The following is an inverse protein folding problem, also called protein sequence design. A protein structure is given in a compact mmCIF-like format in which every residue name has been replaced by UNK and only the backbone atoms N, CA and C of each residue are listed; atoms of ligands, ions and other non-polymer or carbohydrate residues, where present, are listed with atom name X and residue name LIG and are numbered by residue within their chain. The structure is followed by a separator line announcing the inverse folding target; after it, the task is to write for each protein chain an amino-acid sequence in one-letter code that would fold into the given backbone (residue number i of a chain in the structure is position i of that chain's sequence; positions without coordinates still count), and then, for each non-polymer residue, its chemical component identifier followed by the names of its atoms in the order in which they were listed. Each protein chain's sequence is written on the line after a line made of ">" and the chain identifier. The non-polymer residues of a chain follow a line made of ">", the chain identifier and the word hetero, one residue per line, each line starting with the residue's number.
data_IF_931848155588
#
_entry.id   IF_931848155588
#
_cell.length_a   1.000
_cell.length_b   1.000
_cell.length_c   1.000
_cell.angle_alpha   90.00
_cell.angle_beta   90.00
_cell.angle_gamma   90.00
#
_symmetry.space_group_name_H-M   'P 1'
#
loop_
_entity.id
_entity.type
_entity.pdbx_description
1 polymer ?
#
# COMPACT_ATOMS: atom_id res chain seq x y z
N UNK A 1 17.13 -70.26 11.87
CA UNK A 1 17.84 -69.36 11.29
C UNK A 1 17.37 -69.05 9.96
N UNK A 2 17.17 -68.24 9.26
CA UNK A 2 16.90 -66.42 9.49
C UNK A 2 15.66 -66.17 8.60
N UNK A 3 14.59 -64.80 9.06
CA UNK A 3 13.54 -64.42 8.69
C UNK A 3 13.48 -63.85 7.39
N UNK A 4 12.42 -63.98 6.97
CA UNK A 4 11.62 -63.16 5.85
C UNK A 4 11.69 -61.63 6.22
N UNK A 5 11.74 -60.49 6.10
CA UNK A 5 11.93 -59.21 6.13
C UNK A 5 11.56 -58.08 5.07
N UNK A 6 9.70 -58.10 5.03
CA UNK A 6 9.39 -57.38 4.03
C UNK A 6 9.19 -55.81 4.26
N UNK A 7 10.25 -55.26 3.85
CA UNK A 7 10.72 -53.64 4.11
C UNK A 7 9.08 -52.89 3.77
N UNK A 8 8.52 -52.65 4.84
CA UNK A 8 7.48 -51.65 4.47
C UNK A 8 8.13 -49.91 4.52
N UNK A 9 8.35 -49.27 3.61
CA UNK A 9 8.29 -48.26 3.72
C UNK A 9 7.65 -47.45 4.48
N UNK A 10 8.22 -46.50 5.57
CA UNK A 10 7.47 -46.08 6.08
C UNK A 10 6.64 -44.78 5.36
N UNK A 11 5.01 -43.95 5.71
CA UNK A 11 4.69 -42.96 4.75
C UNK A 11 5.07 -42.25 5.12
N UNK A 12 6.27 -41.55 5.55
CA UNK A 12 6.88 -40.43 5.96
C UNK A 12 7.99 -40.38 4.82
N UNK A 13 8.44 -41.88 4.66
CA UNK A 13 9.34 -41.45 3.50
C UNK A 13 8.95 -40.90 2.42
N UNK A 14 8.03 -41.36 2.24
CA UNK A 14 7.21 -40.66 0.65
C UNK A 14 6.86 -39.09 0.66
N UNK A 15 6.47 -38.96 1.69
CA UNK A 15 6.27 -37.33 2.06
C UNK A 15 7.41 -36.52 2.16
N UNK A 16 8.50 -36.97 2.35
CA UNK A 16 9.52 -36.38 2.78
C UNK A 16 10.00 -36.17 1.22
N UNK A 17 9.84 -36.91 0.47
CA UNK A 17 10.61 -36.47 -1.48
C UNK A 17 9.71 -35.86 -1.86
N UNK A 18 8.10 -35.96 -1.87
CA UNK A 18 7.44 -34.79 -2.20
C UNK A 18 7.71 -33.53 -1.60
N UNK A 19 8.06 -32.99 -0.62
CA UNK A 19 8.52 -31.82 0.25
C UNK A 19 9.79 -31.40 -0.84
N UNK A 20 10.89 -32.37 -0.97
CA UNK A 20 12.33 -31.83 -1.23
C UNK A 20 12.33 -31.43 -3.26
N UNK A 21 11.14 -32.27 -3.91
CA UNK A 21 11.19 -32.15 -5.26
C UNK A 21 9.81 -30.37 -5.32
N UNK A 22 8.96 -30.10 -4.36
CA UNK A 22 8.87 -28.99 -4.80
C UNK A 22 9.57 -27.83 -4.44
N UNK A 23 10.61 -27.85 -3.61
CA UNK A 23 11.61 -26.69 -3.69
C UNK A 23 12.24 -27.04 -4.57
N UNK A 24 12.76 -27.60 -5.22
CA UNK A 24 13.73 -27.90 -6.46
C UNK A 24 13.48 -27.92 -8.04
N UNK A 25 12.05 -27.81 -8.22
CA UNK A 25 11.12 -27.70 -9.12
C UNK A 25 11.24 -28.58 -10.42
N UNK A 26 11.67 -29.72 -10.22
CA UNK A 26 11.83 -30.89 -11.57
C UNK A 26 10.81 -32.19 -10.83
N UNK A 27 9.75 -31.85 -12.04
CA UNK A 27 8.70 -32.45 -12.65
C UNK A 27 9.20 -33.27 -13.94
N UNK A 28 8.49 -34.55 -13.90
CA UNK A 28 8.93 -35.74 -15.28
C UNK A 28 9.23 -35.30 -16.40
N UNK A 29 9.40 -35.54 -17.10
CA UNK A 29 10.29 -35.29 -18.44
C UNK A 29 9.23 -35.05 -19.73
N UNK A 30 8.86 -34.27 -20.79
CA UNK A 30 8.06 -34.37 -21.59
C UNK A 30 7.22 -33.18 -22.12
N UNK A 31 7.44 -32.07 -22.61
CA UNK A 31 6.83 -31.47 -23.99
C UNK A 31 7.45 -30.57 -23.74
N UNK A 32 8.47 -30.36 -24.85
CA UNK A 32 9.59 -29.29 -25.62
C UNK A 32 8.95 -27.60 -25.38
N UNK A 33 10.30 -27.74 -25.15
CA UNK A 33 11.11 -26.07 -25.30
C UNK A 33 10.21 -25.31 -26.08
N UNK A 34 9.72 -24.03 -25.70
CA UNK A 34 10.43 -22.66 -26.55
C UNK A 34 9.91 -21.61 -25.53
N UNK A 35 11.14 -20.61 -26.18
CA UNK A 35 11.61 -19.63 -25.31
C UNK A 35 10.19 -18.44 -24.76
N UNK A 36 10.81 -17.82 -23.68
CA UNK A 36 10.35 -16.67 -23.20
C UNK A 36 8.65 -16.34 -23.00
N UNK A 37 8.80 -15.57 -21.78
CA UNK A 37 7.52 -14.54 -21.16
C UNK A 37 6.14 -15.44 -20.63
N UNK A 38 6.45 -16.32 -20.05
CA UNK A 38 5.47 -17.26 -19.72
C UNK A 38 4.98 -16.94 -18.03
N UNK A 39 5.58 -16.09 -16.83
CA UNK A 39 5.35 -15.62 -15.54
C UNK A 39 4.07 -14.89 -15.88
N UNK A 40 4.39 -13.52 -16.22
CA UNK A 40 3.43 -12.07 -16.42
C UNK A 40 1.55 -12.51 -16.74
N UNK A 41 1.29 -13.26 -17.58
CA UNK A 41 0.03 -13.44 -18.60
C UNK A 41 -0.66 -13.96 -16.94
N UNK A 42 -0.03 -15.05 -16.00
CA UNK A 42 -1.11 -16.06 -15.44
C UNK A 42 -1.24 -15.04 -14.29
N UNK A 43 -0.50 -14.17 -13.76
CA UNK A 43 -0.66 -13.18 -12.68
C UNK A 43 -1.93 -12.75 -13.24
N UNK A 44 -2.09 -11.84 -14.74
CA UNK A 44 -2.92 -11.17 -14.96
C UNK A 44 -4.28 -12.21 -14.89
N UNK A 45 -4.36 -13.20 -15.33
CA UNK A 45 -5.75 -13.68 -15.21
C UNK A 45 -6.42 -13.75 -14.00
N UNK A 46 -5.26 -14.22 -12.90
CA UNK A 46 -6.21 -14.10 -11.77
C UNK A 46 -6.56 -13.01 -11.10
N UNK A 47 -5.57 -11.38 -11.07
CA UNK A 47 -6.37 -10.31 -10.84
C UNK A 47 -7.33 -10.07 -11.74
N UNK A 48 -7.58 -10.07 -13.34
CA UNK A 48 -8.46 -10.09 -14.05
C UNK A 48 -9.92 -10.81 -13.34
N UNK A 49 -10.05 -12.27 -12.47
CA UNK A 49 -11.31 -12.92 -12.06
C UNK A 49 -11.74 -11.81 -10.74
N UNK A 50 -10.65 -11.39 -9.78
CA UNK A 50 -10.96 -10.51 -8.90
C UNK A 50 -11.87 -9.17 -8.95
N UNK A 51 -11.93 -8.94 -9.97
CA UNK A 51 -12.77 -7.74 -10.93
C UNK A 51 -14.21 -7.89 -11.23
N UNK A 52 -14.79 -8.86 -11.13
CA UNK A 52 -16.02 -9.32 -12.03
C UNK A 52 -17.26 -10.46 -10.92
N UNK A 53 -17.16 -10.34 -9.74
CA UNK A 53 -18.10 -10.57 -8.87
C UNK A 53 -18.13 -10.57 -7.84
N UNK A 54 -18.89 -9.50 -7.02
CA UNK A 54 -19.41 -8.86 -6.07
C UNK A 54 -20.72 -8.13 -6.21
N UNK A 55 -21.46 -8.98 -7.22
CA UNK A 55 -22.56 -8.22 -6.83
C UNK A 55 -23.28 -8.63 -6.41
N UNK A 56 -23.17 -8.06 -5.26
CA UNK A 56 -24.22 -7.97 -4.11
C UNK A 56 -24.36 -6.30 -3.65
N UNK A 57 -25.76 -6.30 -3.28
CA UNK A 57 -26.47 -4.61 -3.20
C UNK A 57 -25.47 -3.71 -2.51
N UNK A 58 -25.70 -2.96 -2.83
CA UNK A 58 -24.80 -1.90 -2.42
C UNK A 58 -24.92 -1.18 -0.83
N UNK A 59 -24.62 -1.89 -0.29
CA UNK A 59 -24.12 -1.69 1.25
C UNK A 59 -22.90 -0.93 1.10
N UNK A 60 -22.97 0.44 1.58
CA UNK A 60 -21.80 1.35 2.20
C UNK A 60 -20.77 1.17 1.98
N UNK A 61 -20.15 2.01 0.77
CA UNK A 61 -18.58 2.33 1.09
C UNK A 61 -17.48 2.85 2.24
N UNK A 62 -18.30 1.98 3.27
CA UNK A 62 -17.76 2.82 4.90
C UNK A 62 -16.76 1.83 4.97
N UNK A 63 -16.50 0.81 5.24
CA UNK A 63 -15.76 -0.31 5.54
C UNK A 63 -14.20 0.09 4.59
N UNK A 64 -14.05 0.08 3.43
CA UNK A 64 -13.00 0.63 2.68
C UNK A 64 -12.51 1.81 3.23
N UNK A 65 -12.63 3.07 3.88
CA UNK A 65 -12.37 3.78 4.24
C UNK A 65 -11.85 3.66 5.87
N UNK A 66 -12.50 3.16 6.24
CA UNK A 66 -12.80 3.16 7.92
C UNK A 66 -10.74 2.77 8.35
N UNK A 67 -10.41 2.18 8.11
CA UNK A 67 -9.07 1.78 8.37
C UNK A 67 -8.03 3.56 7.97
N UNK A 68 -8.55 4.47 7.19
CA UNK A 68 -8.09 5.44 6.92
C UNK A 68 -8.35 6.40 8.25
N UNK A 69 -9.40 5.95 9.19
CA UNK A 69 -9.76 6.87 10.39
C UNK A 69 -8.82 6.57 11.34
N UNK A 70 -8.40 7.78 12.14
CA UNK A 70 -6.81 7.46 12.98
C UNK A 70 -5.57 7.91 12.40
N UNK A 71 -5.66 7.74 11.10
CA UNK A 71 -3.64 7.97 10.71
C UNK A 71 -4.15 9.16 10.57
N UNK A 72 -2.87 9.68 11.76
CA UNK A 72 -2.73 11.26 11.82
C UNK A 72 -1.22 10.94 11.53
N UNK A 73 -0.48 11.82 10.42
CA UNK A 73 0.70 12.07 10.69
C UNK A 73 1.44 13.48 10.62
N UNK A 74 2.16 13.97 11.79
CA UNK A 74 2.40 15.33 11.68
C UNK A 74 3.91 15.36 11.21
N UNK A 75 3.76 16.29 10.27
CA UNK A 75 4.99 16.51 9.12
C UNK A 75 4.83 17.86 8.69
N UNK A 76 6.33 18.14 8.29
CA UNK A 76 6.37 19.37 7.41
C UNK A 76 6.75 19.31 5.97
N UNK A 77 5.95 20.34 4.52
CA UNK A 77 5.59 20.31 3.45
C UNK A 77 6.36 21.21 3.24
N UNK A 78 8.01 20.43 2.24
CA UNK A 78 8.99 21.35 1.45
C UNK A 78 8.36 20.90 0.14
N UNK A 79 8.87 22.69 -0.38
CA UNK A 79 8.59 22.64 -1.64
C UNK A 79 10.04 22.97 -2.67
N UNK A 80 10.65 22.15 -3.04
CA UNK A 80 12.09 22.76 -3.90
C UNK A 80 11.54 23.73 -4.88
N UNK A 81 11.19 25.19 -4.39
CA UNK A 81 12.14 25.92 -5.08
C UNK A 81 12.66 26.85 -4.60
N UNK A 82 13.29 27.61 -5.57
CA UNK A 82 14.61 28.73 -5.40
C UNK A 82 15.41 28.18 -3.88
N UNK A 83 15.32 28.55 -3.40
CA UNK A 83 16.13 28.06 -1.66
C UNK A 83 15.45 27.39 -0.61
N UNK A 84 14.53 26.97 -2.05
CA UNK A 84 13.25 25.59 -0.39
C UNK A 84 12.89 26.56 0.36
N UNK A 85 11.55 26.32 0.70
CA UNK A 85 10.54 26.52 1.65
C UNK A 85 9.43 25.24 1.84
N UNK A 86 9.17 25.57 3.15
CA UNK A 86 8.56 24.78 4.04
C UNK A 86 7.05 25.82 4.17
N UNK A 87 5.63 25.14 4.15
CA UNK A 87 4.66 25.21 3.70
C UNK A 87 4.41 25.72 5.61
N UNK A 88 3.80 27.39 5.70
CA UNK A 88 3.56 27.69 6.95
C UNK A 88 1.75 27.86 6.83
N UNK A 89 1.37 27.63 8.11
CA UNK A 89 -0.13 28.23 8.20
C UNK A 89 -0.37 28.80 9.61
N UNK A 90 -0.24 30.68 8.88
CA UNK A 90 0.06 31.59 10.31
C UNK A 90 -1.60 31.64 11.05
N UNK A 91 -1.63 32.12 12.33
CA UNK A 91 -2.62 32.50 13.50
C UNK A 91 -3.41 33.45 12.61
N UNK A 92 -3.24 34.04 11.89
CA UNK A 92 -4.27 35.03 10.94
C UNK A 92 -4.51 34.18 9.46
N UNK A 93 -4.41 32.82 9.35
CA UNK A 93 -5.27 32.68 8.42
C UNK A 93 -4.35 32.99 6.83
N UNK A 94 -3.14 33.10 6.81
CA UNK A 94 -2.73 33.60 5.94
C UNK A 94 -1.74 32.01 5.73
N UNK A 95 -1.14 31.97 4.47
CA UNK A 95 -0.73 30.29 3.81
C UNK A 95 0.72 30.85 3.22
N UNK A 96 1.95 30.81 3.34
CA UNK A 96 3.14 31.46 3.54
C UNK A 96 4.37 30.32 3.25
N UNK A 97 5.11 30.11 2.37
CA UNK A 97 6.28 29.91 2.74
C UNK A 97 7.35 30.34 3.15
N UNK A 98 8.22 29.51 4.22
CA UNK A 98 9.15 29.78 4.89
C UNK A 98 10.83 29.33 4.76
N UNK A 99 11.63 29.51 4.65
CA UNK A 99 13.14 28.81 4.40
C UNK A 99 13.59 27.97 5.65
N UNK A 100 13.74 28.59 6.51
CA UNK A 100 14.12 27.95 8.25
C UNK A 100 12.61 27.02 8.91
N UNK A 101 13.11 26.18 9.02
CA UNK A 101 11.59 25.38 9.73
C UNK A 101 11.30 26.08 11.24
N UNK A 102 9.93 26.63 11.45
CA UNK A 102 9.63 26.46 12.47
C UNK A 102 8.13 26.20 13.08
N UNK A 103 7.51 26.77 14.20
CA UNK A 103 5.80 26.09 14.90
C UNK A 103 4.74 25.70 14.12
N UNK A 104 4.99 27.16 12.88
CA UNK A 104 3.88 27.09 12.54
C UNK A 104 3.77 26.55 10.91
N UNK A 105 5.35 25.62 11.04
CA UNK A 105 5.52 24.24 9.36
C UNK A 105 5.14 23.47 9.80
N UNK A 106 4.62 23.29 11.32
CA UNK A 106 4.11 21.65 11.62
C UNK A 106 2.80 21.59 10.84
N UNK A 107 2.45 20.78 10.33
CA UNK A 107 1.40 20.31 9.70
C UNK A 107 1.18 18.76 9.88
N UNK A 108 -0.28 18.72 10.24
CA UNK A 108 -0.67 17.21 10.81
C UNK A 108 -1.48 16.85 9.56
N UNK A 109 -1.57 15.81 8.96
CA UNK A 109 -1.74 15.40 7.96
C UNK A 109 -2.69 13.80 7.98
N UNK A 110 -4.17 13.76 7.41
CA UNK A 110 -4.96 12.66 7.46
C UNK A 110 -5.41 12.48 6.75
N UNK A 111 -5.88 11.15 6.10
CA UNK A 111 -6.28 10.86 5.15
C UNK A 111 -8.06 10.92 5.65
N UNK A 112 -9.10 11.75 3.98
CA UNK A 112 -9.84 11.56 4.45
C UNK A 112 -10.74 10.01 3.33
N UNK A 113 -10.35 10.28 2.73
CA UNK A 113 -10.71 9.35 1.68
C UNK A 113 -9.44 8.70 1.09
N UNK A 114 -9.14 7.62 0.19
CA UNK A 114 -7.82 6.99 -0.35
C UNK A 114 -7.83 8.18 -1.89
N UNK A 115 -6.50 8.75 -1.51
CA UNK A 115 -5.92 9.70 -2.01
C UNK A 115 -6.32 11.03 -1.83
N UNK A 116 -7.50 11.35 -0.88
CA UNK A 116 -7.16 12.54 -0.58
C UNK A 116 -6.83 12.77 1.01
N UNK A 117 -6.57 14.28 1.61
CA UNK A 117 -6.04 14.20 2.66
C UNK A 117 -6.61 15.32 3.45
N UNK A 118 -6.89 15.87 4.45
CA UNK A 118 -6.70 16.98 4.92
C UNK A 118 -5.42 17.26 5.62
N UNK A 119 -4.99 18.66 5.42
CA UNK A 119 -3.92 19.54 6.07
C UNK A 119 -4.16 20.63 7.52
N UNK A 120 -3.98 20.43 8.39
CA UNK A 120 -3.76 21.18 9.64
C UNK A 120 -2.85 21.57 10.24
N UNK A 121 -2.66 22.79 10.04
CA UNK A 121 -1.58 24.10 11.19
C UNK A 121 -1.63 23.74 12.04
N UNK A 122 -0.95 22.69 12.89
CA UNK A 122 -0.67 22.31 14.06
C UNK A 122 -0.78 23.30 14.97
N UNK A 123 0.18 24.60 15.41
CA UNK A 123 0.46 25.57 16.23
C UNK A 123 -0.62 26.70 15.79
N UNK A 124 -1.38 26.79 14.63
CA UNK A 124 -2.07 27.79 14.10
C UNK A 124 -3.27 27.49 13.97
N UNK A 125 -3.93 25.88 14.65
CA UNK A 125 -5.52 25.49 14.53
C UNK A 125 -6.33 25.57 13.68
N UNK A 126 -5.53 25.35 12.38
CA UNK A 126 -6.33 25.68 11.19
C UNK A 126 -6.45 24.88 10.26
N UNK A 127 -7.30 24.67 8.67
CA UNK A 127 -7.20 23.64 8.47
C UNK A 127 -6.59 24.56 6.86
N UNK A 128 -5.95 23.87 6.36
CA UNK A 128 -5.29 24.30 4.80
C UNK A 128 -6.58 24.41 3.63
N UNK A 129 -7.02 25.69 3.49
CA UNK A 129 -7.74 25.77 2.45
C UNK A 129 -7.73 26.31 0.90
N UNK A 130 -8.12 25.84 -0.51
CA UNK A 130 -7.81 27.16 -1.21
C UNK A 130 -8.73 27.11 -1.67
N UNK A 131 -9.54 28.65 -2.43
CA UNK A 131 -10.98 29.12 -2.88
C UNK A 131 -10.43 29.01 -4.55
N UNK A 132 -11.77 29.24 -4.95
CA UNK A 132 -11.84 29.10 -6.08
C UNK A 132 -11.22 30.02 -7.58
N UNK A 133 -10.40 31.33 -6.84
CA UNK A 133 -9.09 31.65 -7.86
C UNK A 133 -8.09 31.16 -7.22
N UNK A 134 -7.66 29.92 -6.82
CA UNK A 134 -6.35 29.16 -6.07
C UNK A 134 -5.94 30.02 -5.34
N UNK A 135 -6.30 30.58 -4.63
CA UNK A 135 -5.96 31.11 -3.40
C UNK A 135 -5.82 30.50 -1.84
N UNK A 136 -4.70 29.70 -1.33
CA UNK A 136 -4.44 29.18 -0.26
C UNK A 136 -5.04 30.21 0.87
N UNK A 137 -5.84 29.52 1.99
CA UNK A 137 -6.03 30.23 3.16
C UNK A 137 -6.32 29.42 4.00
N UNK A 138 -6.09 29.56 5.59
CA UNK A 138 -6.39 28.89 6.50
C UNK A 138 -8.01 28.93 7.08
N UNK A 139 -8.43 27.83 7.46
CA UNK A 139 -10.36 28.01 8.29
C UNK A 139 -10.07 26.89 9.21
#
# INVERSE_FOLDING_TARGET
>A
MVREASARWPLAAAAAALFLGLLTGIGPPGVSATNGTWPERRWESLLSRSVLAISGERADTSWENDYLLGIKRVRRLYCNVGIGFHLQVLPDGRIGGVHDENQYSLIEISAVERGVVSLYGVKSELFVAMNSRGRLYGT
#
